data_IF_967855153730
#
_entry.id   IF_967855153730
#
_cell.length_a   1.000
_cell.length_b   1.000
_cell.length_c   1.000
_cell.angle_alpha   90.00
_cell.angle_beta   90.00
_cell.angle_gamma   90.00
#
_symmetry.space_group_name_H-M   'P 1'
#
loop_
_entity.id
_entity.type
_entity.pdbx_description
1 polymer ?
#
# COMPACT_ATOMS: atom_id res chain seq x y z
N UNK A 1 -0.50 -14.86 -17.60
CA UNK A 1 -0.46 -13.70 -17.13
C UNK A 1 -2.40 -13.39 -17.23
N UNK A 2 -2.85 -14.56 -16.36
CA UNK A 2 -4.50 -14.23 -16.15
C UNK A 2 -4.48 -13.06 -14.82
N UNK A 3 -5.56 -12.39 -15.30
CA UNK A 3 -5.99 -12.03 -13.97
C UNK A 3 -6.11 -12.19 -12.85
N UNK A 4 -5.95 -11.86 -11.79
CA UNK A 4 -6.63 -12.19 -10.46
C UNK A 4 -7.84 -11.57 -10.10
N UNK A 5 -8.90 -12.09 -10.87
CA UNK A 5 -10.39 -12.39 -10.32
C UNK A 5 -11.35 -13.40 -9.69
N UNK A 6 -10.42 -13.47 -8.50
CA UNK A 6 -11.47 -14.38 -7.39
C UNK A 6 -12.17 -13.99 -7.11
N UNK A 7 -13.37 -13.23 -7.54
CA UNK A 7 -14.78 -12.70 -7.42
C UNK A 7 -15.55 -14.36 -8.13
N UNK A 8 -15.63 -15.00 -8.06
CA UNK A 8 -16.70 -16.20 -8.44
C UNK A 8 -16.35 -17.42 -8.54
N UNK A 9 -14.79 -17.89 -8.43
CA UNK A 9 -13.93 -18.89 -9.02
C UNK A 9 -13.37 -19.38 -8.20
N UNK A 10 -14.16 -20.71 -7.47
CA UNK A 10 -14.09 -21.60 -6.10
C UNK A 10 -12.74 -21.82 -6.78
N UNK A 11 -12.43 -22.43 -7.51
CA UNK A 11 -11.21 -23.14 -8.36
C UNK A 11 -9.98 -22.36 -8.14
N UNK A 12 -10.16 -21.27 -8.50
CA UNK A 12 -8.45 -20.09 -8.32
C UNK A 12 -8.40 -19.73 -7.26
N UNK A 13 -9.36 -20.31 -5.99
CA UNK A 13 -9.11 -19.55 -4.69
C UNK A 13 -8.33 -20.51 -4.20
N UNK A 14 -8.99 -22.23 -4.53
CA UNK A 14 -8.47 -23.06 -4.26
C UNK A 14 -6.95 -23.81 -4.48
N UNK A 15 -6.86 -23.63 -6.11
CA UNK A 15 -5.40 -23.16 -5.99
C UNK A 15 -4.40 -22.51 -5.37
N UNK A 16 -4.48 -21.20 -5.48
CA UNK A 16 -4.06 -20.65 -4.13
C UNK A 16 -3.49 -20.89 -2.91
N UNK A 17 -4.76 -21.54 -2.26
CA UNK A 17 -4.66 -22.56 -1.18
C UNK A 17 -3.53 -23.66 -1.19
N UNK A 18 -3.87 -24.76 -1.69
CA UNK A 18 -3.12 -25.05 -1.76
C UNK A 18 -1.59 -25.05 -2.39
N UNK A 19 -1.49 -24.05 -2.78
CA UNK A 19 -0.07 -23.63 -3.22
C UNK A 19 0.64 -22.74 -1.35
N UNK A 20 -0.23 -22.20 -0.98
CA UNK A 20 0.31 -21.63 0.11
C UNK A 20 0.39 -23.03 1.53
N UNK A 21 -1.03 -24.36 1.11
CA UNK A 21 -0.94 -24.93 2.12
C UNK A 21 0.50 -25.93 1.74
N UNK A 22 0.85 -25.88 0.54
CA UNK A 22 2.43 -26.56 0.11
C UNK A 22 3.57 -25.87 0.64
N UNK A 23 3.78 -24.29 0.34
CA UNK A 23 4.88 -23.75 0.58
C UNK A 23 5.15 -23.11 1.85
N UNK A 24 3.97 -22.38 2.37
CA UNK A 24 4.50 -21.89 3.87
C UNK A 24 3.66 -22.61 5.24
N UNK A 25 2.60 -23.48 4.74
CA UNK A 25 1.90 -24.75 6.07
C UNK A 25 2.85 -25.42 7.00
N UNK A 26 4.07 -25.61 6.46
CA UNK A 26 5.11 -26.42 6.99
C UNK A 26 5.70 -25.24 7.62
N UNK A 27 5.83 -24.32 7.89
CA UNK A 27 6.66 -23.35 8.95
C UNK A 27 5.22 -22.66 9.65
N UNK A 28 4.32 -22.92 9.64
CA UNK A 28 3.00 -22.15 10.37
C UNK A 28 2.53 -23.65 11.78
N UNK A 29 2.55 -23.16 12.66
CA UNK A 29 2.00 -23.50 13.79
C UNK A 29 0.80 -23.55 13.91
N UNK A 30 -0.47 -22.92 13.42
CA UNK A 30 -1.42 -23.38 13.14
C UNK A 30 -1.93 -22.71 11.58
N UNK A 31 -2.04 -23.86 11.17
CA UNK A 31 -2.70 -23.33 9.58
C UNK A 31 -4.38 -22.93 9.54
N UNK A 32 -4.72 -21.86 9.03
CA UNK A 32 -5.84 -21.71 8.63
C UNK A 32 -6.51 -22.19 7.58
N UNK A 33 -7.62 -22.46 8.29
CA UNK A 33 -8.84 -23.12 7.43
C UNK A 33 -9.20 -22.43 6.16
N UNK A 34 -9.41 -23.12 4.93
CA UNK A 34 -9.86 -22.36 3.39
C UNK A 34 -10.60 -21.33 3.79
N UNK A 35 -11.90 -21.52 4.28
CA UNK A 35 -12.67 -20.15 4.57
C UNK A 35 -12.19 -18.68 5.76
N UNK A 36 -10.82 -19.07 6.77
CA UNK A 36 -11.00 -18.39 6.80
C UNK A 36 -9.08 -17.59 6.42
N UNK A 37 -8.98 -18.07 5.69
CA UNK A 37 -7.87 -17.92 4.25
C UNK A 37 -8.91 -17.05 3.36
N UNK A 38 -9.43 -17.19 2.75
CA UNK A 38 -10.42 -16.75 1.95
C UNK A 38 -11.05 -15.26 2.50
N UNK A 39 -11.47 -15.49 3.45
CA UNK A 39 -12.22 -14.13 4.71
C UNK A 39 -11.02 -13.26 4.38
N UNK A 40 -9.55 -14.00 5.06
CA UNK A 40 -8.46 -12.65 5.61
C UNK A 40 -7.87 -12.19 4.44
N UNK A 41 -8.08 -12.94 3.00
CA UNK A 41 -7.44 -12.63 2.03
C UNK A 41 -8.51 -11.50 1.34
N UNK A 42 -10.04 -11.39 1.12
CA UNK A 42 -11.13 -10.67 1.35
C UNK A 42 -11.05 -9.25 2.08
N UNK A 43 -10.35 -9.55 2.94
CA UNK A 43 -10.48 -8.32 4.32
C UNK A 43 -9.10 -7.26 3.85
N UNK A 44 -8.24 -8.46 3.49
CA UNK A 44 -6.71 -7.50 3.42
C UNK A 44 -6.93 -6.51 2.11
N UNK A 45 -7.57 -7.77 0.93
CA UNK A 45 -7.74 -6.96 -0.46
C UNK A 45 -9.09 -5.83 -0.16
N UNK A 46 -10.01 -5.41 0.32
CA UNK A 46 -10.72 -4.46 0.78
C UNK A 46 -9.83 -3.31 1.52
N UNK A 47 -9.25 -3.62 2.18
CA UNK A 47 -8.23 -2.91 3.40
C UNK A 47 -7.39 -1.81 2.23
N UNK A 48 -6.50 -2.88 1.41
CA UNK A 48 -5.36 -2.48 0.87
C UNK A 48 -6.45 -1.94 0.14
N UNK A 49 -7.29 -1.97 -0.65
CA UNK A 49 -8.10 -1.02 -1.74
C UNK A 49 -8.67 0.44 -1.13
N UNK A 50 -8.78 0.31 0.06
CA UNK A 50 -9.54 1.57 0.81
C UNK A 50 -8.27 2.45 1.00
N UNK A 51 -7.11 1.65 1.77
CA UNK A 51 -5.53 2.51 1.78
C UNK A 51 -5.21 3.30 0.19
N UNK A 52 -5.27 2.92 -0.63
CA UNK A 52 -5.05 3.02 -2.09
C UNK A 52 -5.46 4.53 -2.51
N UNK A 53 -6.68 4.19 -2.31
CA UNK A 53 -7.93 5.68 -2.46
C UNK A 53 -7.41 6.71 -1.59
N UNK A 54 -7.03 6.33 -0.15
CA UNK A 54 -6.72 7.70 0.85
C UNK A 54 -5.29 7.84 0.09
N UNK A 55 -4.16 7.31 -0.21
CA UNK A 55 -2.84 7.63 -0.44
C UNK A 55 -2.81 8.33 -1.33
N UNK A 56 -4.19 8.33 -2.76
CA UNK A 56 -3.77 8.57 -3.81
C UNK A 56 -4.42 10.33 -3.55
N UNK A 57 -5.38 10.20 -2.47
CA UNK A 57 -5.87 11.60 -2.22
C UNK A 57 -5.13 12.39 -1.09
N UNK A 58 -3.81 11.45 -0.46
CA UNK A 58 -3.05 12.23 0.41
C UNK A 58 -2.05 12.78 -0.64
N UNK A 59 -1.79 12.06 -1.63
CA UNK A 59 -0.80 12.54 -2.99
C UNK A 59 -1.19 14.16 -3.65
N UNK A 60 -2.68 13.62 -3.80
CA UNK A 60 -3.23 15.24 -4.29
C UNK A 60 -3.37 16.61 -3.14
N UNK A 61 -3.41 16.11 -2.14
CA UNK A 61 -3.92 17.37 -1.37
C UNK A 61 -2.48 17.87 -0.99
N UNK A 62 -1.17 17.27 -0.98
CA UNK A 62 0.29 17.37 -0.92
C UNK A 62 0.63 18.51 -2.25
N UNK A 63 0.58 17.97 -3.08
CA UNK A 63 0.49 18.80 -4.44
C UNK A 63 -0.02 20.36 -4.07
N UNK A 64 -1.04 20.25 -3.94
CA UNK A 64 -2.23 21.76 -3.00
C UNK A 64 -1.27 22.34 -1.87
N UNK A 65 -1.06 21.82 -0.81
CA UNK A 65 -0.38 22.28 -0.18
C UNK A 65 1.47 22.89 -0.50
N UNK A 66 1.79 22.30 -1.15
CA UNK A 66 3.21 22.61 -2.12
C UNK A 66 3.02 23.75 -3.00
N UNK A 67 1.86 23.99 -3.87
CA UNK A 67 0.81 25.11 -4.80
C UNK A 67 1.41 26.09 -3.33
N UNK A 68 1.63 27.47 -3.94
CA UNK A 68 2.18 28.64 -3.23
C UNK A 68 3.16 28.18 -2.10
N UNK A 69 3.44 27.14 -2.07
CA UNK A 69 4.36 27.42 -0.74
C UNK A 69 3.79 27.28 0.46
N UNK A 70 2.81 27.31 0.47
CA UNK A 70 1.65 27.84 1.50
C UNK A 70 2.17 27.30 3.40
N UNK A 71 2.21 25.38 2.85
CA UNK A 71 2.40 24.82 4.16
C UNK A 71 3.73 23.77 3.90
N UNK A 72 4.85 23.84 3.14
CA UNK A 72 5.40 22.76 2.64
C UNK A 72 5.88 21.65 3.78
N UNK A 73 6.24 22.16 4.97
CA UNK A 73 6.73 20.97 5.94
C UNK A 73 5.47 20.32 6.26
N UNK A 74 4.38 20.75 6.03
CA UNK A 74 3.09 19.92 6.31
C UNK A 74 3.24 19.18 5.36
N UNK A 75 3.25 19.49 4.40
CA UNK A 75 2.99 18.04 3.00
C UNK A 75 3.97 17.47 2.97
N UNK A 76 4.96 17.65 3.64
CA UNK A 76 6.24 16.77 3.63
C UNK A 76 6.38 15.72 4.49
N UNK A 77 5.83 15.91 5.96
CA UNK A 77 5.58 14.89 6.81
C UNK A 77 4.23 14.15 6.16
N UNK A 78 3.08 14.38 5.60
CA UNK A 78 2.14 13.79 4.86
C UNK A 78 2.65 12.85 3.98
N UNK A 79 3.53 12.92 2.80
CA UNK A 79 4.46 12.27 2.27
C UNK A 79 4.92 11.00 2.60
N UNK A 80 5.61 11.49 3.42
CA UNK A 80 6.70 10.88 4.33
C UNK A 80 5.88 9.67 5.03
N UNK A 81 4.98 9.62 5.83
CA UNK A 81 4.05 9.17 6.41
C UNK A 81 3.32 7.78 5.49
N UNK A 82 2.75 7.87 4.16
CA UNK A 82 2.78 7.59 3.10
C UNK A 82 3.03 6.73 2.34
N UNK A 83 4.85 7.47 2.18
CA UNK A 83 5.91 6.53 1.73
C UNK A 83 6.47 5.81 2.40
N UNK A 84 5.98 5.75 3.72
CA UNK A 84 6.47 4.40 5.00
C UNK A 84 5.62 3.05 4.56
N UNK A 85 4.21 4.02 4.81
CA UNK A 85 3.04 2.88 4.59
C UNK A 85 3.11 2.30 3.68
N UNK A 86 3.35 2.99 2.12
CA UNK A 86 3.10 1.86 1.06
C UNK A 86 4.30 1.00 1.19
N UNK A 87 5.65 1.19 1.35
CA UNK A 87 6.89 0.48 1.55
C UNK A 87 6.40 -0.53 2.17
N UNK A 88 5.72 -0.33 3.66
CA UNK A 88 5.50 -2.15 4.14
C UNK A 88 4.69 -3.06 3.62
N UNK A 89 4.04 -2.57 2.58
CA UNK A 89 3.55 -3.66 1.93
C UNK A 89 4.15 -4.80 1.35
N UNK A 90 5.66 -4.47 0.93
CA UNK A 90 6.17 -5.32 0.36
C UNK A 90 6.26 -5.89 -1.18
N UNK A 91 5.44 -5.63 -1.88
CA UNK A 91 5.22 -5.72 -3.11
C UNK A 91 6.77 -4.60 -3.99
N UNK A 92 7.41 -5.08 -4.66
CA UNK A 92 8.11 -4.30 -5.56
C UNK A 92 7.73 -3.54 -6.00
N UNK A 93 6.68 -3.32 -6.59
CA UNK A 93 5.98 -1.88 -7.39
C UNK A 93 5.38 -1.13 -5.98
N UNK A 94 5.43 -1.40 -4.96
CA UNK A 94 5.17 -0.25 -4.10
C UNK A 94 6.46 0.01 -3.69
N UNK A 95 7.56 -0.74 -3.22
CA UNK A 95 8.69 -0.46 -3.17
C UNK A 95 9.33 0.95 -4.12
N UNK A 96 9.24 0.88 -5.07
CA UNK A 96 9.70 1.15 -6.08
C UNK A 96 8.61 2.79 -6.08
N UNK A 97 7.83 2.68 -6.17
CA UNK A 97 6.33 4.05 -5.60
C UNK A 97 6.83 4.50 -4.18
N UNK A 98 7.10 3.85 -3.11
CA UNK A 98 7.22 4.58 -1.97
C UNK A 98 8.79 5.54 -1.90
N UNK A 99 9.89 4.98 -3.04
CA UNK A 99 10.69 6.05 -2.93
C UNK A 99 10.74 6.82 -3.69
N UNK A 100 9.64 7.24 -4.40
CA UNK A 100 9.18 8.46 -4.95
C UNK A 100 8.44 9.54 -3.93
N UNK A 101 7.52 8.83 -3.25
CA UNK A 101 6.97 9.41 -2.10
C UNK A 101 8.24 10.02 -1.07
N UNK A 102 8.94 9.06 -0.56
CA UNK A 102 9.67 9.58 0.68
C UNK A 102 10.80 10.73 -0.06
N UNK A 103 10.93 10.81 -1.44
CA UNK A 103 12.28 11.49 -1.91
C UNK A 103 11.32 13.06 -2.37
N UNK A 104 9.77 13.12 -2.55
CA UNK A 104 8.78 14.19 -2.16
C UNK A 104 9.04 14.42 -0.88
N UNK A 105 8.45 13.71 -0.36
CA UNK A 105 8.49 14.09 1.21
C UNK A 105 9.81 15.02 1.67
N UNK A 106 11.38 14.53 1.62
CA UNK A 106 12.28 14.85 2.05
C UNK A 106 12.61 16.59 1.10
N UNK A 107 12.58 16.72 -0.06
CA UNK A 107 12.55 17.66 -0.79
C UNK A 107 11.72 18.87 -0.19
N UNK A 108 10.15 18.47 0.11
CA UNK A 108 9.24 19.63 0.93
C UNK A 108 9.44 19.35 2.76
N UNK A 109 9.87 18.92 3.36
CA UNK A 109 10.80 19.22 4.26
C UNK A 109 11.72 19.91 4.56
N UNK A 110 12.46 19.51 3.83
CA UNK A 110 13.97 21.01 4.09
C UNK A 110 13.94 21.71 3.09
N UNK A 111 12.43 22.31 2.55
CA UNK A 111 12.03 23.19 1.39
C UNK A 111 12.28 24.75 2.52
N UNK A 112 12.88 25.62 2.63
CA UNK A 112 13.24 26.43 2.98
C UNK A 112 11.98 27.38 2.23
N UNK A 113 11.19 28.00 3.05
CA UNK A 113 9.80 28.89 2.87
C UNK A 113 10.44 29.79 2.41
N UNK A 114 9.82 30.32 1.31
CA UNK A 114 10.48 32.12 0.47
C UNK A 114 9.43 32.90 1.85
N UNK A 115 10.06 33.10 2.28
CA UNK A 115 9.42 34.64 3.16
C UNK A 115 8.75 35.61 2.06
N UNK A 116 7.85 35.84 1.92
CA UNK A 116 6.78 36.91 1.53
C UNK A 116 7.08 38.20 2.00
#
# INVERSE_FOLDING_TARGET
MTMINVHGDDEAALEIYEQFMQEEAAELENVPTYDEFVETLRTAGVITLVLAVIAEVAGIVSILLLKNDKRPKVAGVLLLIVGIFVSSLQFIIALVGSVFFIIAAMMALFRKRKLA
#
